data_IF_204258930000
#
_entry.id   IF_204258930000
#
_cell.length_a   1.000
_cell.length_b   1.000
_cell.length_c   1.000
_cell.angle_alpha   90.00
_cell.angle_beta   90.00
_cell.angle_gamma   90.00
#
_symmetry.space_group_name_H-M   'P 1'
#
loop_
_entity.id
_entity.type
_entity.pdbx_description
1 polymer ?
#
# COMPACT_ATOMS: atom_id res chain seq x y z
N UNK A 1 -5.37 5.72 -8.19
CA UNK A 1 -6.17 5.73 -7.77
C UNK A 1 -6.73 4.12 -7.74
N UNK A 2 -6.96 3.53 -6.69
CA UNK A 2 -7.75 1.72 -6.83
C UNK A 2 -9.01 1.96 -7.50
N UNK A 3 -9.47 1.41 -8.53
CA UNK A 3 -11.04 1.53 -9.11
C UNK A 3 -11.58 0.10 -8.77
N UNK A 4 -11.15 -1.01 -8.29
CA UNK A 4 -11.80 -2.32 -7.98
C UNK A 4 -11.17 -3.30 -7.07
N UNK A 5 -12.55 -3.94 -6.82
CA UNK A 5 -11.60 -4.72 -6.10
C UNK A 5 -9.83 -5.45 -6.32
N UNK A 6 -9.55 -5.97 -7.00
CA UNK A 6 -8.43 -6.48 -8.00
C UNK A 6 -7.54 -5.44 -7.47
N UNK A 7 -7.76 -4.31 -7.61
CA UNK A 7 -6.51 -3.63 -7.88
C UNK A 7 -5.94 -3.00 -5.87
N UNK A 8 -7.42 -3.16 -5.74
CA UNK A 8 -7.37 -3.14 -3.72
C UNK A 8 -6.54 -4.22 -3.50
N UNK A 9 -6.67 -5.25 -3.78
CA UNK A 9 -5.76 -6.91 -3.29
C UNK A 9 -4.47 -6.55 -3.54
N UNK A 10 -4.37 -5.93 -5.08
CA UNK A 10 -2.80 -5.75 -5.72
C UNK A 10 -2.22 -4.78 -4.07
N UNK A 11 -2.86 -3.15 -4.26
CA UNK A 11 -2.36 -2.45 -3.34
C UNK A 11 -1.77 -2.94 -1.81
N UNK A 12 -3.12 -3.60 -1.37
CA UNK A 12 -2.75 -4.10 -0.03
C UNK A 12 -1.67 -5.75 -0.10
N UNK A 13 -1.18 -6.08 -0.96
CA UNK A 13 -0.13 -7.05 -1.21
C UNK A 13 1.31 -6.29 -1.49
N UNK A 14 1.22 -5.30 -2.37
CA UNK A 14 2.48 -4.54 -2.00
C UNK A 14 2.91 -3.66 -0.69
N UNK A 15 1.72 -3.28 -0.37
CA UNK A 15 2.04 -2.87 1.35
C UNK A 15 2.73 -3.72 1.98
N UNK A 16 1.82 -5.15 2.08
CA UNK A 16 2.81 -6.05 2.91
C UNK A 16 4.27 -6.35 2.38
N UNK A 17 4.60 -6.55 1.13
CA UNK A 17 6.07 -6.65 0.35
C UNK A 17 6.83 -5.29 1.15
N UNK A 18 6.54 -4.19 0.79
CA UNK A 18 6.85 -2.84 1.32
C UNK A 18 7.72 -3.11 2.97
N UNK A 19 6.23 -2.95 3.90
CA UNK A 19 6.67 -3.72 5.07
C UNK A 19 7.54 -4.72 5.81
N UNK A 20 7.93 -5.41 4.73
CA UNK A 20 8.61 -7.19 4.57
C UNK A 20 9.97 -6.33 4.33
N UNK A 21 10.36 -5.56 3.69
CA UNK A 21 11.80 -4.55 3.15
C UNK A 21 11.48 -3.91 4.09
N UNK A 22 11.18 -3.28 5.27
CA UNK A 22 11.67 -1.85 6.03
C UNK A 22 11.55 -2.77 7.35
N UNK A 23 11.23 -3.45 8.04
CA UNK A 23 11.33 -4.94 8.34
C UNK A 23 12.73 -5.38 8.39
N UNK A 24 12.95 -6.12 7.27
CA UNK A 24 14.19 -6.56 6.84
C UNK A 24 15.38 -5.36 7.17
N UNK A 25 15.09 -4.51 6.73
CA UNK A 25 16.37 -2.84 7.01
C UNK A 25 16.47 -2.87 8.24
N UNK A 26 15.48 -2.83 9.20
CA UNK A 26 15.53 -2.50 10.66
C UNK A 26 16.46 -3.72 11.08
N UNK A 27 16.71 -4.94 11.04
CA UNK A 27 16.78 -6.07 11.61
C UNK A 27 18.73 -5.75 10.55
N UNK A 28 19.09 -5.56 9.84
CA UNK A 28 20.28 -5.18 9.12
C UNK A 28 21.22 -4.26 9.76
N UNK A 29 20.27 -2.59 9.25
CA UNK A 29 21.03 -1.54 9.31
C UNK A 29 21.42 -1.40 10.62
N UNK A 30 22.47 -1.03 11.18
CA UNK A 30 22.65 -0.35 12.42
C UNK A 30 23.06 0.92 12.76
N UNK A 31 23.53 1.76 11.66
CA UNK A 31 23.19 3.06 11.43
C UNK A 31 21.97 3.64 11.15
N UNK A 32 21.78 4.29 12.37
CA UNK A 32 20.74 5.15 12.06
C UNK A 32 20.13 5.92 10.74
N UNK A 33 21.38 7.13 10.60
CA UNK A 33 20.71 7.74 9.22
C UNK A 33 20.75 7.25 7.61
N UNK A 34 21.55 5.88 7.56
CA UNK A 34 21.57 4.83 6.64
C UNK A 34 20.01 4.57 6.74
N UNK A 35 19.63 3.93 7.69
CA UNK A 35 18.22 3.07 8.11
C UNK A 35 17.09 4.26 7.60
N UNK A 36 17.05 5.68 8.11
CA UNK A 36 16.61 6.32 7.57
C UNK A 36 16.29 6.66 5.93
N UNK A 37 17.90 6.98 5.61
CA UNK A 37 17.43 6.60 4.08
C UNK A 37 17.17 6.11 3.38
N UNK A 38 17.33 4.75 3.55
CA UNK A 38 16.71 3.06 3.22
C UNK A 38 15.07 2.72 3.37
N UNK A 39 14.83 3.84 4.44
CA UNK A 39 13.21 3.50 5.04
C UNK A 39 12.29 4.29 4.43
N UNK A 40 12.77 5.76 4.19
CA UNK A 40 11.88 6.59 4.12
C UNK A 40 11.13 6.93 2.53
N UNK A 41 11.78 6.20 1.52
CA UNK A 41 10.96 6.03 0.05
C UNK A 41 9.89 5.05 0.50
N UNK A 42 10.23 3.61 1.25
CA UNK A 42 9.70 2.44 1.27
C UNK A 42 8.12 2.93 2.16
N UNK A 43 8.42 3.56 3.28
CA UNK A 43 7.28 4.81 4.17
C UNK A 43 6.61 5.27 3.84
N UNK A 44 7.05 6.29 2.91
CA UNK A 44 6.29 7.44 2.05
C UNK A 44 5.45 7.20 1.07
N UNK A 45 5.81 5.67 0.35
CA UNK A 45 4.61 4.55 -0.62
C UNK A 45 4.33 3.82 -0.26
N UNK A 46 3.81 3.27 1.26
CA UNK A 46 3.19 2.81 2.06
C UNK A 46 1.93 3.87 2.78
N UNK A 47 2.28 5.00 3.34
CA UNK A 47 1.43 6.08 3.56
C UNK A 47 0.53 6.59 2.19
N UNK A 48 0.72 6.76 1.19
CA UNK A 48 0.61 6.91 -0.02
C UNK A 48 -0.40 6.13 -0.77
N UNK A 49 -0.02 4.65 -0.77
CA UNK A 49 -0.90 3.82 -0.72
C UNK A 49 -2.03 3.52 0.00
N UNK A 50 -1.93 3.46 1.72
CA UNK A 50 -2.76 3.85 2.47
C UNK A 50 -4.02 4.43 2.44
N UNK A 51 -3.48 5.98 1.72
CA UNK A 51 -4.39 6.84 1.65
C UNK A 51 -5.74 6.29 0.49
N UNK A 52 -4.68 6.08 -0.72
CA UNK A 52 -5.63 5.66 -1.59
C UNK A 52 -6.82 4.25 -1.23
N UNK A 53 -6.27 3.45 -0.61
CA UNK A 53 -7.16 1.84 -0.14
C UNK A 53 -7.97 2.87 0.27
N UNK A 54 -8.01 3.60 1.89
CA UNK A 54 -8.82 4.02 2.78
C UNK A 54 -9.93 4.75 1.23
N UNK A 55 -9.20 6.02 0.52
CA UNK A 55 -10.66 6.59 -0.06
C UNK A 55 -11.21 5.60 -0.96
N UNK A 56 -10.82 4.54 -1.35
CA UNK A 56 -11.48 3.68 -2.12
C UNK A 56 -12.34 2.95 -1.34
N UNK A 57 -12.29 2.36 -0.17
CA UNK A 57 -13.27 1.93 0.68
C UNK A 57 -14.43 2.72 1.88
N UNK A 58 -14.29 4.01 1.20
CA UNK A 58 -14.71 4.94 1.71
C UNK A 58 -16.01 5.11 0.77
N UNK A 59 -15.55 4.71 -0.76
CA UNK A 59 -16.52 4.79 -1.78
C UNK A 59 -17.56 3.60 -1.63
N UNK A 60 -18.87 3.53 -1.90
CA UNK A 60 -20.15 3.02 -1.91
C UNK A 60 -19.61 1.44 -2.79
N UNK A 61 -19.75 0.19 -2.57
CA UNK A 61 -18.93 -0.92 -3.55
C UNK A 61 -19.94 -0.48 -4.73
N UNK A 62 -19.20 -0.33 -5.91
CA UNK A 62 -20.20 0.06 -7.11
C UNK A 62 -21.01 -1.12 -7.46
N UNK A 63 -21.98 -0.94 -7.57
CA UNK A 63 -23.12 -2.50 -7.92
C UNK A 63 -21.99 -3.05 -8.87
N UNK A 64 -22.04 -4.25 -8.94
CA UNK A 64 -21.42 -4.81 -10.57
C UNK A 64 -22.92 -4.18 -10.96
N UNK A 65 -22.57 -3.81 -12.21
CA UNK A 65 -23.63 -3.68 -13.17
C UNK A 65 -24.74 -4.88 -13.75
N UNK A 66 -25.46 -5.32 -12.29
CA UNK A 66 -26.57 -6.41 -13.00
C UNK A 66 -27.59 -5.98 -13.67
N UNK A 67 -27.13 -5.35 -15.04
CA UNK A 67 -28.16 -5.30 -16.07
C UNK A 67 -27.57 -4.71 -17.48
N UNK A 68 -27.36 -5.21 -18.41
CA UNK A 68 -28.22 -5.00 -19.59
C UNK A 68 -28.82 -5.95 -20.07
N UNK A 69 -29.61 -6.14 -20.40
CA UNK A 69 -30.64 -7.47 -20.90
C UNK A 69 -30.37 -7.26 -22.86
#
# INVERSE_FOLDING_TARGET
MIKNDHELEIAQERIRQFERQVAQIRKTETNSENYRMSAAGLLAEIDRMNLQIRDYLWSVPTEPTASAA
#
